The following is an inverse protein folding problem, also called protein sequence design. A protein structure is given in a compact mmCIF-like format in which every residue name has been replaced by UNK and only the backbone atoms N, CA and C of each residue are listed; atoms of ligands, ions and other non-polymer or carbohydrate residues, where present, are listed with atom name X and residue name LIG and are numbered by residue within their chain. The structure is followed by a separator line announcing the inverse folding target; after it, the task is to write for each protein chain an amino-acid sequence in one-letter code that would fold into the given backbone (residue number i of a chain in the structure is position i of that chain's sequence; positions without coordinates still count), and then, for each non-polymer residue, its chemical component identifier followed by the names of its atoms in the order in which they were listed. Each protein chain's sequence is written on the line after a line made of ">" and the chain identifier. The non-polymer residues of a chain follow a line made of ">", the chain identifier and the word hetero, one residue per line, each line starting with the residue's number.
data_IF_309652809185
#
_entry.id   IF_309652809185
#
_cell.length_a   1.000
_cell.length_b   1.000
_cell.length_c   1.000
_cell.angle_alpha   90.00
_cell.angle_beta   90.00
_cell.angle_gamma   90.00
#
_symmetry.space_group_name_H-M   'P 1'
#
loop_
_entity.id
_entity.type
_entity.pdbx_description
1 polymer ?
#
# COMPACT_ATOMS: atom_id res chain seq x y z
N UNK A 1 -26.50 4.13 9.95
CA UNK A 1 -27.34 4.44 9.14
C UNK A 1 -27.36 6.56 9.59
N UNK A 2 -26.21 6.91 10.21
CA UNK A 2 -25.76 7.79 10.83
C UNK A 2 -25.17 9.18 9.53
N UNK A 3 -24.51 8.66 8.62
CA UNK A 3 -23.73 9.29 7.92
C UNK A 3 -24.26 9.40 6.77
N UNK A 4 -25.77 9.12 6.31
CA UNK A 4 -26.56 10.45 5.27
C UNK A 4 -26.92 11.30 5.92
N UNK A 5 -27.63 11.57 7.18
CA UNK A 5 -28.12 12.65 7.98
C UNK A 5 -27.69 13.86 7.65
N UNK A 6 -26.17 13.36 8.35
CA UNK A 6 -25.04 14.58 8.78
C UNK A 6 -24.57 15.41 7.20
N UNK A 7 -24.33 14.36 6.16
CA UNK A 7 -24.21 14.71 4.71
C UNK A 7 -25.11 15.53 4.46
N UNK A 8 -26.57 15.49 4.32
CA UNK A 8 -27.77 16.18 3.93
C UNK A 8 -27.74 17.33 4.49
N UNK A 9 -27.20 17.44 5.87
CA UNK A 9 -27.07 18.92 7.12
C UNK A 9 -25.91 19.56 6.20
N UNK A 10 -24.90 19.32 6.22
CA UNK A 10 -23.58 20.01 5.46
C UNK A 10 -24.48 20.85 4.04
N UNK A 11 -24.91 19.85 3.30
CA UNK A 11 -25.49 19.69 1.79
C UNK A 11 -26.69 21.72 1.80
N UNK A 12 -27.83 21.41 2.88
CA UNK A 12 -28.17 22.41 3.42
C UNK A 12 -27.86 23.44 4.00
N UNK A 13 -26.62 23.44 4.68
CA UNK A 13 -25.37 24.60 5.16
C UNK A 13 -25.05 25.17 3.97
N UNK A 14 -24.69 24.64 2.98
CA UNK A 14 -23.92 25.37 1.51
C UNK A 14 -24.79 26.08 0.91
N UNK A 15 -26.24 25.31 0.95
CA UNK A 15 -26.98 25.76 -0.06
C UNK A 15 -27.55 27.44 -0.11
N UNK A 16 -27.77 27.04 1.62
CA UNK A 16 -28.10 28.40 2.07
C UNK A 16 -26.99 29.40 1.97
N UNK A 17 -25.32 29.26 2.12
CA UNK A 17 -24.30 30.28 1.79
C UNK A 17 -24.28 30.45 0.75
N UNK A 18 -24.50 30.17 -0.55
CA UNK A 18 -24.16 29.77 -2.14
C UNK A 18 -25.09 30.23 -2.88
N UNK A 19 -26.55 30.39 -1.51
CA UNK A 19 -27.90 30.69 -2.85
C UNK A 19 -28.33 29.62 -3.97
N UNK A 20 -27.48 28.50 -3.88
CA UNK A 20 -27.91 27.42 -4.93
C UNK A 20 -28.71 26.68 -3.99
N UNK A 21 -29.53 25.54 -4.86
CA UNK A 21 -30.40 24.86 -4.55
C UNK A 21 -29.45 23.80 -4.25
N UNK A 22 -29.80 22.77 -3.19
CA UNK A 22 -29.28 21.75 -3.06
C UNK A 22 -28.68 20.69 -4.28
N UNK A 23 -29.78 20.55 -5.10
CA UNK A 23 -29.73 19.39 -6.45
C UNK A 23 -28.58 20.29 -7.52
N UNK A 24 -28.37 21.65 -7.63
CA UNK A 24 -27.08 22.33 -8.70
C UNK A 24 -25.89 21.95 -7.58
N UNK A 25 -26.42 22.04 -6.40
CA UNK A 25 -24.59 21.66 -5.51
C UNK A 25 -24.70 19.86 -5.86
N UNK A 26 -25.19 19.04 -5.92
CA UNK A 26 -24.89 17.88 -6.25
C UNK A 26 -24.41 17.88 -7.50
N UNK A 27 -25.21 18.42 -8.53
CA UNK A 27 -25.10 18.40 -9.72
C UNK A 27 -23.78 19.04 -10.47
N UNK A 28 -23.29 20.08 -9.32
CA UNK A 28 -22.11 21.02 -9.36
C UNK A 28 -20.84 19.67 -9.29
N UNK A 29 -21.25 19.08 -8.32
CA UNK A 29 -20.30 18.00 -7.44
C UNK A 29 -19.97 17.02 -8.57
N UNK A 30 -21.08 16.16 -9.11
CA UNK A 30 -21.08 15.44 -9.74
C UNK A 30 -20.69 15.45 -11.13
N UNK A 31 -20.62 16.82 -11.72
CA UNK A 31 -20.29 17.73 -13.00
C UNK A 31 -18.39 17.66 -12.82
N UNK A 32 -18.08 18.34 -11.31
CA UNK A 32 -17.18 18.16 -11.58
C UNK A 32 -16.23 17.23 -11.41
N UNK A 33 -16.47 16.36 -10.61
CA UNK A 33 -16.03 14.78 -10.82
C UNK A 33 -16.14 14.12 -12.49
N UNK A 34 -17.33 14.15 -13.28
CA UNK A 34 -17.73 13.65 -14.31
C UNK A 34 -16.62 14.24 -15.53
N UNK A 35 -15.88 15.64 -15.34
CA UNK A 35 -15.37 16.57 -16.13
C UNK A 35 -13.77 16.90 -15.50
N UNK A 36 -13.58 16.11 -14.18
CA UNK A 36 -11.93 16.13 -14.26
C UNK A 36 -11.34 15.43 -15.97
N UNK A 37 -10.64 15.58 -16.56
CA UNK A 37 -9.80 15.23 -17.51
C UNK A 37 -9.35 14.41 -16.50
N UNK A 38 -9.00 12.87 -17.34
CA UNK A 38 -7.07 12.00 -16.63
C UNK A 38 -6.03 13.10 -16.62
N UNK A 39 -6.42 14.14 -16.28
CA UNK A 39 -5.02 14.86 -15.64
C UNK A 39 -5.12 15.08 -14.51
N UNK A 40 -3.73 13.75 -13.86
CA UNK A 40 -3.43 13.84 -12.23
C UNK A 40 -3.53 15.31 -11.96
N UNK A 41 -3.85 15.92 -11.12
CA UNK A 41 -3.91 16.95 -10.27
C UNK A 41 -2.74 16.81 -9.53
N UNK A 42 -1.33 17.48 -9.42
CA UNK A 42 -0.33 17.28 -8.68
C UNK A 42 -0.67 17.04 -7.32
N UNK A 43 -1.12 15.85 -6.95
CA UNK A 43 -1.06 15.23 -5.58
C UNK A 43 -0.06 16.00 -5.01
N UNK A 44 -0.68 16.70 -3.63
CA UNK A 44 0.12 17.36 -3.23
C UNK A 44 1.89 16.23 -3.01
N UNK A 45 2.81 16.84 -3.29
CA UNK A 45 4.00 16.40 -3.45
C UNK A 45 4.11 15.38 -2.06
N UNK A 46 3.89 14.23 -1.93
CA UNK A 46 3.87 13.79 -0.63
C UNK A 46 5.91 13.47 -0.47
N UNK A 47 5.69 14.13 0.16
CA UNK A 47 7.56 14.19 0.13
C UNK A 47 8.48 13.11 0.53
N UNK A 48 8.24 12.24 -0.74
CA UNK A 48 8.87 10.90 -0.31
C UNK A 48 10.02 10.45 -0.85
N UNK A 49 11.47 10.43 0.24
CA UNK A 49 12.29 10.37 -0.65
C UNK A 49 13.10 8.93 -1.77
N UNK A 50 12.14 8.70 -2.12
CA UNK A 50 11.93 7.15 -2.76
C UNK A 50 10.25 6.92 -3.40
N UNK A 51 10.89 6.17 -4.61
CA UNK A 51 10.28 5.54 -5.52
C UNK A 51 9.47 4.11 -4.18
N UNK A 52 7.88 4.12 -4.51
CA UNK A 52 7.74 2.79 -4.16
C UNK A 52 7.37 1.94 -5.07
N UNK A 53 8.33 0.43 -5.69
CA UNK A 53 7.19 -0.10 -6.37
C UNK A 53 6.05 -1.29 -6.54
N UNK A 54 5.43 -1.02 -6.76
CA UNK A 54 3.84 -1.87 -6.81
C UNK A 54 4.68 -3.55 -7.12
N UNK A 55 4.20 -4.38 -6.09
CA UNK A 55 4.70 -5.87 -6.21
C UNK A 55 2.96 -6.64 -5.75
N UNK A 56 3.81 -7.56 -5.51
CA UNK A 56 2.98 -9.12 -4.80
C UNK A 56 4.03 -10.16 -4.69
N UNK A 57 5.01 -10.18 -3.52
CA UNK A 57 5.90 -11.11 -3.14
C UNK A 57 5.26 -11.67 -1.97
N UNK A 58 5.41 -12.79 -2.38
CA UNK A 58 5.09 -13.70 -0.48
C UNK A 58 6.24 -13.51 0.39
N UNK A 59 5.60 -13.40 1.51
CA UNK A 59 6.69 -13.04 3.10
C UNK A 59 6.02 -13.31 3.76
N UNK A 60 7.04 -14.59 4.95
CA UNK A 60 6.73 -14.71 6.08
C UNK A 60 8.03 -13.56 6.87
N UNK A 61 6.67 -13.47 7.98
CA UNK A 61 7.29 -12.14 9.15
C UNK A 61 7.55 -12.99 10.29
N UNK A 62 8.32 -12.65 11.18
CA UNK A 62 8.46 -13.02 12.41
C UNK A 62 8.87 -11.74 13.39
N UNK A 63 8.09 -11.87 14.01
CA UNK A 63 7.60 -10.81 14.99
C UNK A 63 8.84 -11.03 16.03
N UNK A 64 9.44 -10.16 16.77
CA UNK A 64 10.02 -9.85 17.84
C UNK A 64 10.03 -9.69 19.00
N UNK A 65 9.40 -10.75 19.76
CA UNK A 65 8.44 -11.09 21.04
C UNK A 65 9.58 -11.35 21.85
N UNK A 66 9.78 -11.71 23.47
CA UNK A 66 10.64 -11.79 24.06
C UNK A 66 10.36 -13.88 24.50
N UNK A 67 9.74 -14.16 24.29
CA UNK A 67 9.48 -15.85 24.57
C UNK A 67 9.22 -16.44 23.89
N UNK A 68 8.12 -16.13 22.40
CA UNK A 68 8.94 -17.25 21.11
C UNK A 68 8.44 -16.42 19.84
N UNK A 69 9.55 -16.41 18.80
CA UNK A 69 8.73 -16.31 17.81
C UNK A 69 7.64 -16.57 16.90
N UNK A 70 6.55 -15.60 16.86
CA UNK A 70 5.26 -15.91 16.04
C UNK A 70 5.37 -15.28 14.36
N UNK A 71 5.61 -16.62 14.09
CA UNK A 71 5.65 -16.39 12.55
C UNK A 71 4.20 -15.93 11.61
N UNK A 72 4.37 -15.13 10.88
CA UNK A 72 2.93 -14.97 9.81
C UNK A 72 2.95 -14.90 8.48
N UNK A 73 2.22 -15.57 7.50
CA UNK A 73 2.16 -14.94 6.20
C UNK A 73 1.61 -13.75 5.88
N UNK A 74 2.16 -13.25 4.74
CA UNK A 74 1.53 -11.81 4.33
C UNK A 74 2.17 -12.28 2.38
N UNK A 75 1.88 -10.92 2.21
CA UNK A 75 2.15 -10.33 0.49
C UNK A 75 2.54 -8.90 0.94
N UNK A 76 3.91 -8.36 0.00
CA UNK A 76 4.82 -7.31 0.50
C UNK A 76 3.63 -6.92 -1.15
N UNK A 77 3.18 -5.26 -0.56
CA UNK A 77 2.53 -4.81 -2.20
C UNK A 77 3.04 -3.67 -2.18
N UNK A 78 3.84 -3.07 -1.58
CA UNK A 78 4.40 -2.35 -2.01
C UNK A 78 6.05 -1.80 -1.37
N UNK A 79 7.17 -1.71 -2.37
CA UNK A 79 8.53 -2.17 -2.11
C UNK A 79 9.12 -0.77 -1.82
N UNK A 80 10.17 -0.37 -1.41
CA UNK A 80 10.96 0.17 -1.61
C UNK A 80 12.70 -0.17 -0.69
N UNK A 81 13.78 0.72 -0.76
CA UNK A 81 14.91 0.20 -0.16
C UNK A 81 14.93 0.58 1.25
N UNK A 82 13.84 1.79 1.61
CA UNK A 82 13.45 2.60 3.44
C UNK A 82 12.32 1.71 3.91
N UNK A 83 11.35 0.86 3.23
CA UNK A 83 9.63 0.27 3.57
C UNK A 83 9.07 -0.27 2.49
N UNK A 84 8.73 -1.52 3.74
CA UNK A 84 7.72 -2.54 2.68
C UNK A 84 6.54 -2.64 3.58
N UNK A 85 5.39 -2.62 2.64
CA UNK A 85 4.12 -2.32 2.97
C UNK A 85 3.41 -3.91 2.60
N UNK A 86 2.96 -4.61 3.76
CA UNK A 86 2.67 -5.73 4.10
C UNK A 86 0.99 -6.40 4.35
N UNK A 87 0.76 -6.94 3.69
CA UNK A 87 -0.57 -7.27 3.76
C UNK A 87 -0.92 -8.55 4.71
N UNK A 88 -1.39 -9.04 5.64
CA UNK A 88 -1.28 -9.97 6.17
C UNK A 88 -2.67 -10.53 6.94
N UNK A 89 -2.75 -12.03 6.78
CA UNK A 89 -4.19 -12.17 7.59
C UNK A 89 -4.71 -12.04 8.51
N UNK A 90 -6.24 -11.51 9.30
CA UNK A 90 -6.30 -11.26 10.36
C UNK A 90 -6.02 -11.93 11.64
N UNK A 91 -5.23 -13.16 11.47
CA UNK A 91 -4.83 -13.81 12.52
C UNK A 91 -3.81 -13.61 13.26
N UNK A 92 -2.60 -13.03 12.60
CA UNK A 92 -1.57 -11.59 13.12
C UNK A 92 -1.78 -10.55 13.69
N UNK A 93 -3.05 -10.28 13.31
CA UNK A 93 -3.07 -8.77 13.57
C UNK A 93 -3.89 -8.66 15.18
N UNK A 94 -3.55 -9.38 15.94
CA UNK A 94 -3.38 -9.50 17.54
C UNK A 94 -2.37 -9.43 18.29
N UNK A 95 -1.33 -9.16 17.24
CA UNK A 95 0.36 -9.40 18.08
C UNK A 95 0.71 -8.50 17.70
N UNK A 96 0.04 -7.44 16.67
CA UNK A 96 1.41 -6.52 16.14
C UNK A 96 0.45 -4.79 16.34
N UNK A 97 2.06 -4.20 17.28
CA UNK A 97 2.30 -2.81 17.78
C UNK A 97 3.11 -2.15 16.81
N UNK A 98 2.73 -1.06 17.21
CA UNK A 98 3.45 0.44 16.20
C UNK A 98 4.76 -0.13 17.26
N UNK A 99 6.25 0.18 16.76
CA UNK A 99 7.13 0.25 16.83
C UNK A 99 8.12 -1.28 17.20
N UNK A 100 7.11 -2.34 17.04
CA UNK A 100 7.16 -3.86 16.81
C UNK A 100 8.34 -4.06 15.96
N UNK A 101 9.48 -4.49 16.42
CA UNK A 101 10.97 -5.42 15.39
C UNK A 101 9.90 -6.43 14.73
N UNK A 102 10.67 -6.71 13.51
CA UNK A 102 10.01 -7.64 12.79
C UNK A 102 11.32 -8.42 11.72
N UNK A 103 11.42 -9.26 11.39
CA UNK A 103 11.99 -9.57 9.98
C UNK A 103 10.97 -10.48 9.04
N UNK A 104 11.20 -10.03 8.01
CA UNK A 104 10.42 -10.08 6.60
C UNK A 104 11.81 -11.09 5.92
N UNK A 105 11.00 -12.50 5.86
CA UNK A 105 12.17 -13.19 4.76
C UNK A 105 11.10 -13.38 3.32
N UNK A 106 11.78 -12.76 2.52
CA UNK A 106 10.95 -13.35 0.62
C UNK A 106 12.06 -13.42 -0.02
N UNK A 107 11.41 -13.48 -1.14
CA UNK A 107 12.11 -13.86 -2.26
C UNK A 107 12.07 -12.62 -3.58
N UNK A 108 13.24 -11.79 -3.90
CA UNK A 108 12.56 -11.13 -5.02
C UNK A 108 12.72 -12.08 -6.59
N UNK A 109 11.92 -11.24 -7.40
CA UNK A 109 11.87 -11.86 -8.27
C UNK A 109 13.00 -12.07 -9.62
N UNK A 110 14.29 -10.67 -9.02
CA UNK A 110 15.24 -10.85 -9.91
C UNK A 110 16.35 -11.57 -8.82
N UNK A 111 16.44 -12.03 -8.16
CA UNK A 111 17.07 -13.09 -6.92
C UNK A 111 16.90 -14.69 -7.04
N UNK A 112 18.08 -14.98 -7.22
CA UNK A 112 17.80 -16.92 -6.58
C UNK A 112 17.74 -16.65 -5.42
N UNK A 113 18.36 -15.89 -4.64
CA UNK A 113 18.57 -16.44 -3.02
C UNK A 113 17.44 -15.34 -2.26
N UNK A 114 16.94 -16.12 -1.20
CA UNK A 114 16.03 -15.51 -0.49
C UNK A 114 16.68 -13.83 0.56
N UNK A 115 16.36 -13.37 0.77
CA UNK A 115 16.56 -12.23 1.51
C UNK A 115 15.79 -11.95 3.24
N UNK A 116 16.51 -11.68 4.07
CA UNK A 116 15.83 -11.32 5.29
C UNK A 116 16.39 -10.01 6.31
N UNK A 117 15.24 -8.95 5.48
CA UNK A 117 15.10 -7.77 6.16
C UNK A 117 14.59 -7.46 7.40
N UNK A 118 15.51 -7.17 8.42
CA UNK A 118 15.09 -6.54 9.37
C UNK A 118 14.00 -4.89 9.21
N UNK A 119 13.07 -4.83 10.24
CA UNK A 119 12.28 -3.60 10.38
C UNK A 119 11.90 -3.32 11.35
N UNK A 120 11.05 -2.08 11.64
CA UNK A 120 10.21 -1.68 12.64
C UNK A 120 8.73 -0.96 11.92
N UNK A 121 7.60 -1.48 12.81
CA UNK A 121 6.24 -1.23 12.26
C UNK A 121 6.08 0.16 12.43
N UNK A 122 5.69 0.96 11.72
CA UNK A 122 5.63 2.15 11.63
C UNK A 122 3.98 2.69 11.47
N UNK A 123 3.38 2.08 11.02
CA UNK A 123 1.95 1.95 10.49
C UNK A 123 1.05 0.99 10.53
N UNK A 124 -0.20 1.20 11.22
CA UNK A 124 -0.81 -0.41 10.68
C UNK A 124 -2.20 0.10 10.60
N UNK A 125 -2.94 -0.35 9.21
CA UNK A 125 -4.19 0.17 8.96
C UNK A 125 -4.59 -1.54 9.11
N UNK A 126 -6.02 -1.20 9.50
CA UNK A 126 -6.73 -2.59 9.57
C UNK A 126 -8.11 -2.32 8.53
N UNK A 127 -8.20 -3.65 7.75
CA UNK A 127 -9.72 -3.88 6.86
C UNK A 127 -10.43 -5.30 7.48
N UNK A 128 -11.30 -5.21 7.38
CA UNK A 128 -11.89 -6.77 7.47
C UNK A 128 -11.43 -7.74 7.17
N UNK A 129 -11.16 -8.61 7.58
CA UNK A 129 -10.10 -10.26 7.66
C UNK A 129 -8.64 -9.54 7.01
N UNK A 130 -8.33 -8.16 7.72
CA UNK A 130 -6.93 -8.35 7.15
C UNK A 130 -6.18 -7.13 7.35
N UNK A 131 -5.21 -7.52 7.57
CA UNK A 131 -4.43 -5.96 8.52
C UNK A 131 -3.06 -5.50 7.29
N UNK A 132 -3.04 -4.87 7.09
CA UNK A 132 -2.01 -3.87 6.41
C UNK A 132 -0.98 -3.46 7.22
N UNK A 133 0.32 -3.37 7.10
CA UNK A 133 1.36 -2.79 8.28
C UNK A 133 2.42 -2.56 7.06
N UNK A 134 2.79 -1.26 7.53
CA UNK A 134 4.01 -1.01 6.88
C UNK A 134 5.25 -0.48 8.23
N UNK A 135 6.24 -1.16 7.34
CA UNK A 135 7.57 -1.21 7.90
C UNK A 135 9.16 -0.60 7.72
N UNK A 136 9.21 0.38 7.99
CA UNK A 136 10.89 0.71 8.02
C UNK A 136 11.95 -0.27 7.74
N UNK A 137 12.53 -0.58 7.18
CA UNK A 137 13.83 -1.47 6.75
C UNK A 137 14.92 -0.82 7.76
N UNK A 138 15.67 -1.90 8.21
CA UNK A 138 17.07 -1.04 8.98
C UNK A 138 17.73 -1.93 8.54
N UNK A 139 19.23 -1.43 8.84
CA UNK A 139 20.75 -2.33 8.91
C UNK A 139 20.75 -3.16 7.63
N UNK A 140 20.29 -3.39 6.45
CA UNK A 140 20.20 -3.87 5.20
C UNK A 140 21.59 -3.47 4.75
N UNK A 141 22.22 -5.10 4.71
CA UNK A 141 23.84 -5.33 3.89
C UNK A 141 23.75 -4.40 3.08
N UNK A 142 25.08 -4.19 2.58
CA UNK A 142 25.25 -3.55 0.74
C UNK A 142 24.91 -4.23 -0.49
N UNK A 143 25.12 -5.43 -0.25
CA UNK A 143 24.61 -6.39 -1.26
C UNK A 143 23.05 -6.66 -1.52
N UNK A 144 22.36 -6.44 -0.17
CA UNK A 144 20.70 -6.52 0.01
C UNK A 144 20.53 -5.21 -0.80
N UNK A 145 21.25 -4.08 -0.35
CA UNK A 145 20.34 -2.78 -0.88
C UNK A 145 20.43 -2.84 -2.38
N UNK A 146 21.49 -3.25 -2.78
CA UNK A 146 21.70 -3.52 -4.51
C UNK A 146 20.92 -3.95 -5.13
N UNK A 147 20.20 -5.38 -4.37
CA UNK A 147 19.41 -5.95 -4.56
C UNK A 147 17.91 -5.37 -4.64
N UNK A 148 17.51 -4.69 -3.84
CA UNK A 148 16.35 -3.89 -3.74
C UNK A 148 16.74 -2.91 -4.79
N UNK A 149 17.35 -2.16 -5.15
CA UNK A 149 17.41 -1.05 -5.53
C UNK A 149 17.44 -1.83 -6.93
N UNK A 150 17.82 -2.35 -7.26
CA UNK A 150 17.99 -3.40 -8.91
C UNK A 150 16.26 -3.56 -9.00
N UNK A 151 15.59 -4.87 -7.77
CA UNK A 151 14.16 -4.27 -8.41
C UNK A 151 13.32 -3.26 -8.72
N UNK A 152 14.08 -2.54 -7.63
CA UNK A 152 12.95 -1.17 -7.29
C UNK A 152 12.82 -0.68 -8.69
N UNK A 153 14.37 -0.56 -9.50
CA UNK A 153 14.16 0.64 -10.98
C UNK A 153 14.07 -0.70 -11.91
N UNK A 154 14.01 -1.68 -12.00
CA UNK A 154 13.10 -2.42 -13.39
C UNK A 154 11.98 -2.48 -13.14
N UNK A 155 11.78 -1.96 -14.50
CA UNK A 155 10.00 -1.63 -14.61
C UNK A 155 9.48 -3.11 -14.90
N UNK A 156 8.75 -3.31 -14.47
CA UNK A 156 7.62 -4.50 -14.72
C UNK A 156 7.79 -4.65 -16.05
N UNK A 157 7.84 -5.95 -16.21
CA UNK A 157 8.15 -6.50 -18.21
C UNK A 157 6.81 -5.84 -18.75
N UNK A 158 6.77 -5.20 -19.33
CA UNK A 158 5.77 -4.87 -20.27
C UNK A 158 4.85 -6.40 -21.06
N UNK A 159 3.37 -6.31 -20.72
CA UNK A 159 3.17 -7.23 -21.55
C UNK A 159 3.53 -7.64 -23.19
N UNK A 160 4.38 -7.66 -23.64
CA UNK A 160 4.63 -7.87 -24.87
C UNK A 160 3.81 -8.94 -25.75
N UNK A 161 3.25 -8.87 -26.78
CA UNK A 161 2.41 -9.43 -27.75
C UNK A 161 1.78 -10.57 -27.70
N UNK A 162 0.40 -10.73 -27.85
CA UNK A 162 -0.57 -11.51 -28.34
C UNK A 162 0.51 -13.02 -28.93
N UNK A 163 0.19 -13.69 -28.23
CA UNK A 163 0.05 -15.44 -28.48
C UNK A 163 -0.85 -15.74 -29.43
N UNK A 164 -0.21 -15.61 -30.71
CA UNK A 164 -1.03 -16.48 -31.27
C UNK A 164 -1.79 -18.01 -31.32
N UNK A 165 -2.47 -18.44 -30.70
CA UNK A 165 -3.16 -19.72 -30.93
C UNK A 165 -3.01 -19.95 -32.00
N UNK A 166 -2.02 -21.04 -32.32
CA UNK A 166 -2.07 -21.88 -33.51
C UNK A 166 -2.82 -23.32 -33.07
N UNK A 167 -3.97 -23.63 -33.35
CA UNK A 167 -4.43 -24.86 -33.52
C UNK A 167 -3.81 -25.81 -34.49
N UNK A 168 -3.25 -26.77 -34.22
CA UNK A 168 -2.48 -27.96 -35.04
C UNK A 168 -3.53 -28.96 -34.48
#
# INVERSE_FOLDING_TARGET
>A
MRTQETTLTKLRIISRIEGKTISSLIENVLTEHVLQPENPLPLSEEKRSSPRKKCSIPVVISLANNTAPTYCNGVIVNFSPFAMQIILSDQASGHLQLGAELHALFTLPTSAMPLLLSGVVSRIDHAPGECMITSGIRGSERHELDCINKFVRDKAPSKSGTGHLVYS
#
